data_IF_934551227122
#
_entry.id   IF_934551227122
#
_cell.length_a   1.000
_cell.length_b   1.000
_cell.length_c   1.000
_cell.angle_alpha   90.00
_cell.angle_beta   90.00
_cell.angle_gamma   90.00
#
_symmetry.space_group_name_H-M   'P 1'
#
loop_
_entity.id
_entity.type
_entity.pdbx_description
1 polymer ?
#
# COMPACT_ATOMS: atom_id res chain seq x y z
N UNK A 1 1.55 13.10 -59.92
CA UNK A 1 0.70 12.34 -59.04
C UNK A 1 1.21 11.24 -58.91
N UNK A 2 1.88 10.92 -57.20
CA UNK A 2 1.47 9.93 -56.20
C UNK A 2 2.41 10.25 -55.21
N UNK A 3 2.84 10.86 -54.44
CA UNK A 3 3.51 11.54 -53.23
C UNK A 3 3.41 10.14 -51.97
N UNK A 4 4.41 9.34 -52.58
CA UNK A 4 4.52 8.13 -51.77
C UNK A 4 4.90 8.40 -50.06
N UNK A 5 4.39 8.70 -49.03
CA UNK A 5 4.34 8.93 -47.83
C UNK A 5 4.73 7.90 -47.10
N UNK A 6 5.80 7.53 -46.74
CA UNK A 6 6.43 6.46 -46.15
C UNK A 6 6.22 6.69 -44.59
N UNK A 7 5.46 5.83 -44.04
CA UNK A 7 5.16 5.99 -42.23
C UNK A 7 5.94 5.30 -41.81
N UNK A 8 6.84 6.25 -41.32
CA UNK A 8 7.49 5.43 -40.36
C UNK A 8 6.51 5.14 -39.08
N UNK A 9 6.76 3.62 -38.84
CA UNK A 9 6.45 3.29 -37.75
C UNK A 9 7.48 3.85 -36.59
N UNK A 10 7.24 4.70 -35.70
CA UNK A 10 7.36 5.45 -34.31
C UNK A 10 7.10 4.25 -33.06
N UNK A 11 8.43 2.96 -33.48
CA UNK A 11 8.26 2.32 -31.58
C UNK A 11 8.64 3.10 -30.88
N UNK A 12 7.60 3.70 -30.00
CA UNK A 12 7.69 4.51 -28.50
C UNK A 12 7.97 3.16 -27.88
N UNK A 13 9.19 2.76 -27.27
CA UNK A 13 9.75 2.05 -26.36
C UNK A 13 8.91 1.97 -24.71
N UNK A 14 7.93 1.94 -24.90
CA UNK A 14 6.56 1.87 -23.80
C UNK A 14 7.66 1.28 -22.36
N UNK A 15 7.61 2.20 -21.09
CA UNK A 15 7.93 1.91 -20.52
C UNK A 15 6.76 1.16 -19.98
N UNK A 16 6.26 0.05 -19.29
CA UNK A 16 5.79 -0.78 -18.48
C UNK A 16 5.85 -0.46 -17.35
N UNK A 17 4.59 0.32 -16.94
CA UNK A 17 3.97 1.24 -15.92
C UNK A 17 3.55 0.29 -14.63
N UNK A 18 4.40 0.11 -13.89
CA UNK A 18 4.05 -0.90 -12.55
C UNK A 18 3.09 -0.24 -11.18
N UNK A 19 2.01 -0.29 -11.66
CA UNK A 19 1.09 0.12 -9.84
C UNK A 19 1.90 0.04 -8.55
N UNK A 20 2.21 0.72 -7.98
CA UNK A 20 3.08 0.07 -6.87
C UNK A 20 2.43 0.82 -5.38
N UNK A 21 2.00 0.25 -4.32
CA UNK A 21 1.45 0.52 -3.06
C UNK A 21 1.94 -0.06 -2.02
N UNK A 22 2.40 1.36 -1.21
CA UNK A 22 3.19 1.28 0.34
C UNK A 22 1.95 1.57 1.47
N UNK A 23 1.85 0.23 2.35
CA UNK A 23 1.03 0.53 3.36
C UNK A 23 2.19 0.87 4.73
N UNK A 24 1.58 1.90 5.25
CA UNK A 24 2.80 1.71 6.30
C UNK A 24 1.92 2.44 8.02
N UNK A 25 2.75 2.03 8.62
CA UNK A 25 1.90 2.34 10.13
C UNK A 25 3.04 2.49 11.01
N UNK A 26 2.66 2.50 12.27
CA UNK A 26 4.24 2.53 13.60
C UNK A 26 5.16 1.19 13.25
N UNK A 27 4.91 0.80 13.71
CA UNK A 27 6.05 -0.72 14.10
C UNK A 27 6.33 -1.69 12.64
N UNK A 28 4.99 -1.53 11.68
CA UNK A 28 5.29 -2.61 10.76
C UNK A 28 5.14 -3.82 11.27
N UNK A 29 4.62 -4.12 12.21
CA UNK A 29 4.00 -5.34 12.91
C UNK A 29 3.19 -5.98 12.55
N UNK A 30 1.81 -4.92 12.94
CA UNK A 30 0.57 -5.50 12.57
C UNK A 30 -0.39 -4.76 11.43
N UNK A 31 -1.18 -3.46 11.45
CA UNK A 31 -1.73 -2.59 10.54
C UNK A 31 -1.20 -2.66 9.06
N UNK A 32 -0.12 -2.45 8.79
CA UNK A 32 0.28 -2.34 7.49
C UNK A 32 0.83 -3.58 6.79
N UNK A 33 1.44 -4.44 7.39
CA UNK A 33 1.71 -6.36 6.87
C UNK A 33 0.12 -6.67 6.17
N UNK A 34 -1.02 -6.36 7.37
CA UNK A 34 -1.72 -7.22 6.99
C UNK A 34 -2.52 -6.63 5.98
N UNK A 35 -2.70 -5.05 6.20
CA UNK A 35 -3.23 -4.31 4.95
C UNK A 35 -3.00 -4.98 3.67
N UNK A 36 -1.20 -4.51 3.69
CA UNK A 36 -0.96 -5.12 1.86
C UNK A 36 -1.33 -6.64 1.41
N UNK A 37 -1.14 -7.69 3.06
CA UNK A 37 -1.38 -8.69 2.39
C UNK A 37 -2.99 -9.25 1.80
N UNK A 38 -4.00 -8.36 2.59
CA UNK A 38 -5.12 -7.93 2.46
C UNK A 38 -5.67 -7.60 0.81
N UNK A 39 -4.71 -6.63 0.95
CA UNK A 39 -4.63 -5.82 -0.70
C UNK A 39 -4.54 -6.92 -1.81
N UNK A 40 -3.40 -7.54 -1.79
CA UNK A 40 -3.05 -8.32 -2.22
C UNK A 40 -3.92 -9.58 -2.65
N UNK A 41 -4.45 -10.14 -1.38
CA UNK A 41 -5.84 -11.11 -1.48
C UNK A 41 -6.98 -10.68 -2.76
N UNK A 42 -7.23 -9.23 -2.42
CA UNK A 42 -8.37 -8.79 -3.20
C UNK A 42 -8.03 -8.89 -4.87
N UNK A 43 -6.69 -8.27 -4.94
CA UNK A 43 -6.05 -8.12 -6.77
C UNK A 43 -6.58 -9.60 -6.87
N UNK A 44 -5.53 -10.76 -6.20
CA UNK A 44 -5.81 -12.06 -6.56
C UNK A 44 -7.45 -12.59 -6.75
N UNK A 45 -8.25 -12.24 -6.32
CA UNK A 45 -8.93 -13.18 -6.32
C UNK A 45 -10.37 -12.11 -7.61
N UNK A 46 -10.00 -10.48 -7.41
CA UNK A 46 -10.30 -10.22 -8.47
C UNK A 46 -9.83 -10.54 -10.04
N UNK A 47 -8.51 -11.66 -10.12
CA UNK A 47 -8.25 -11.39 -11.52
C UNK A 47 -7.12 -10.96 -11.85
N UNK A 48 -6.38 -10.20 -11.01
CA UNK A 48 -5.54 -9.05 -11.23
C UNK A 48 -4.08 -10.24 -11.08
N UNK A 49 -3.18 -9.74 -12.34
CA UNK A 49 -1.48 -10.54 -12.03
C UNK A 49 -0.46 -9.81 -10.76
N UNK A 50 -0.56 -10.87 -9.81
CA UNK A 50 0.23 -9.88 -8.95
C UNK A 50 1.58 -9.44 -9.32
N UNK A 51 2.27 -9.78 -10.08
CA UNK A 51 3.69 -10.17 -10.47
C UNK A 51 3.17 -8.10 -11.20
N UNK A 52 2.23 -7.95 -12.27
CA UNK A 52 2.16 -6.37 -12.43
C UNK A 52 2.00 -5.26 -11.63
N UNK A 53 2.50 -5.92 -10.19
CA UNK A 53 1.69 -4.92 -8.85
C UNK A 53 3.03 -4.56 -8.31
N UNK A 54 3.36 -3.82 -8.05
CA UNK A 54 4.79 -4.03 -6.95
C UNK A 54 3.77 -2.76 -5.51
N UNK A 55 3.64 -4.01 -4.32
CA UNK A 55 3.21 -3.80 -3.50
C UNK A 55 3.88 -3.97 -1.49
N UNK A 56 3.68 -2.97 -0.95
CA UNK A 56 4.63 -3.23 0.12
C UNK A 56 4.64 -2.55 1.31
N UNK A 57 4.93 -3.12 2.51
CA UNK A 57 4.61 -2.21 4.05
C UNK A 57 5.77 -1.73 4.33
N UNK A 58 6.09 -1.24 5.43
CA UNK A 58 6.88 -0.03 6.30
C UNK A 58 5.82 0.42 7.19
N UNK A 59 6.88 0.85 8.15
CA UNK A 59 6.58 1.52 9.05
C UNK A 59 7.40 2.99 10.02
N UNK A 60 6.93 3.90 10.30
CA UNK A 60 7.08 5.05 10.51
C UNK A 60 8.19 5.40 11.56
N UNK A 61 7.94 4.26 12.43
CA UNK A 61 9.37 3.86 13.83
C UNK A 61 9.28 2.35 14.32
N UNK A 62 10.02 1.84 12.92
CA UNK A 62 10.34 0.29 13.62
C UNK A 62 11.60 -0.48 14.15
N UNK A 63 11.31 -1.25 15.38
CA UNK A 63 12.39 -1.16 16.00
C UNK A 63 13.23 -3.04 15.56
N UNK A 64 14.18 -2.79 15.34
CA UNK A 64 14.96 -4.19 14.73
C UNK A 64 14.84 -5.39 15.20
N UNK A 65 14.36 -6.32 14.48
CA UNK A 65 14.42 -7.61 14.45
C UNK A 65 12.75 -7.87 15.74
N UNK A 66 11.97 -7.13 15.82
CA UNK A 66 10.90 -7.21 16.19
C UNK A 66 9.91 -8.16 15.17
N UNK A 67 9.52 -9.05 15.66
CA UNK A 67 8.80 -10.04 14.54
C UNK A 67 7.63 -9.76 14.08
N UNK A 68 6.79 -10.12 12.95
CA UNK A 68 5.44 -10.02 13.09
C UNK A 68 4.54 -10.40 14.09
N UNK A 69 3.13 -9.65 14.49
CA UNK A 69 2.64 -9.75 15.80
C UNK A 69 1.75 -11.69 15.89
N UNK A 70 2.14 -12.29 16.77
CA UNK A 70 1.42 -13.43 16.76
C UNK A 70 -0.08 -13.43 16.62
N UNK A 71 -0.43 -12.76 17.35
CA UNK A 71 -2.49 -12.65 16.80
C UNK A 71 -2.47 -12.57 15.65
N UNK A 72 -1.78 -11.37 14.96
CA UNK A 72 -1.98 -11.37 13.40
C UNK A 72 -2.00 -12.72 12.73
N UNK A 73 -0.73 -13.24 13.08
CA UNK A 73 -0.45 -15.00 12.41
C UNK A 73 -1.32 -15.52 12.32
N UNK A 74 -2.04 -15.51 13.54
CA UNK A 74 -3.25 -16.20 13.82
C UNK A 74 -4.59 -16.20 13.28
N UNK A 75 -5.15 -14.77 13.10
CA UNK A 75 -6.14 -14.02 12.58
C UNK A 75 -6.04 -14.42 11.08
N UNK A 76 -4.70 -13.75 10.42
CA UNK A 76 -4.71 -13.78 8.94
C UNK A 76 -5.34 -15.21 8.65
N UNK A 77 -4.16 -16.56 9.31
CA UNK A 77 -4.63 -17.65 8.58
C UNK A 77 -5.92 -18.26 8.81
N UNK A 78 -7.08 -18.08 9.49
CA UNK A 78 -8.10 -17.97 9.79
C UNK A 78 -9.44 -17.44 8.26
N UNK A 79 -8.66 -15.93 8.27
CA UNK A 79 -9.12 -15.21 7.09
C UNK A 79 -8.58 -15.85 5.67
N UNK A 80 -8.09 -16.22 5.10
CA UNK A 80 -6.45 -16.80 4.39
C UNK A 80 -6.06 -16.20 3.62
N UNK A 81 -5.70 -14.78 4.54
CA UNK A 81 -4.19 -13.90 4.38
C UNK A 81 -3.15 -14.55 4.31
N UNK A 82 -2.66 -14.14 3.54
CA UNK A 82 -0.98 -14.51 3.88
C UNK A 82 -0.16 -13.88 3.64
N UNK A 83 0.51 -13.64 4.89
CA UNK A 83 1.24 -12.56 5.16
C UNK A 83 2.96 -13.06 4.69
N UNK A 84 2.57 -13.81 3.99
CA UNK A 84 4.23 -13.85 2.97
C UNK A 84 5.63 -14.08 3.99
N UNK A 85 6.72 -13.97 3.66
CA UNK A 85 7.67 -13.94 5.13
C UNK A 85 7.92 -12.42 4.97
N UNK A 86 7.64 -12.32 5.89
CA UNK A 86 7.55 -10.59 6.42
C UNK A 86 8.76 -10.13 7.62
N UNK A 87 9.25 -9.21 7.27
CA UNK A 87 10.08 -8.78 8.03
C UNK A 87 9.59 -7.11 8.07
N UNK A 88 9.49 -6.34 9.36
CA UNK A 88 9.40 -5.09 9.61
C UNK A 88 10.71 -4.44 9.03
N UNK A 89 10.22 -3.25 8.41
CA UNK A 89 10.69 -2.27 7.79
C UNK A 89 10.29 -1.02 7.64
N UNK A 90 11.56 -0.01 8.29
CA UNK A 90 11.54 1.08 8.61
C UNK A 90 11.28 1.85 6.96
N UNK A 91 10.58 3.02 7.04
CA UNK A 91 10.67 3.91 5.85
C UNK A 91 12.09 4.76 5.86
N UNK A 92 12.04 4.83 4.46
CA UNK A 92 13.68 6.01 4.68
C UNK A 92 13.45 6.38 2.68
N UNK A 93 14.07 7.42 2.48
CA UNK A 93 13.83 8.00 0.87
C UNK A 93 13.71 7.27 0.00
N UNK A 94 14.75 6.15 -0.05
CA UNK A 94 15.23 5.15 -1.16
C UNK A 94 13.70 4.30 -0.93
N UNK A 95 13.27 4.13 -0.22
CA UNK A 95 11.84 2.96 -0.11
C UNK A 95 10.65 4.21 -0.85
N UNK A 96 10.47 4.96 0.08
CA UNK A 96 9.34 5.88 -0.75
C UNK A 96 9.60 6.34 -2.03
N UNK A 97 10.52 6.44 -2.77
CA UNK A 97 10.61 6.74 -3.85
C UNK A 97 10.34 5.16 -4.88
N UNK A 98 10.46 4.44 -4.06
CA UNK A 98 10.45 2.95 -4.89
C UNK A 98 8.33 2.57 -5.43
N UNK A 99 7.82 3.33 -4.63
CA UNK A 99 6.47 3.31 -4.96
C UNK A 99 5.83 4.70 -5.03
N UNK A 100 4.51 4.66 -5.81
CA UNK A 100 3.81 5.90 -6.68
C UNK A 100 2.89 6.00 -5.58
N UNK A 101 2.22 4.92 -4.37
CA UNK A 101 1.38 5.89 -3.57
C UNK A 101 1.92 4.89 -1.95
N UNK A 102 1.42 5.81 -1.10
CA UNK A 102 1.60 5.60 0.03
C UNK A 102 0.49 5.37 1.04
N UNK A 103 0.15 4.92 1.51
CA UNK A 103 -0.94 4.86 2.43
C UNK A 103 -0.90 4.53 4.07
N UNK A 104 -1.23 5.59 4.86
CA UNK A 104 -1.04 5.61 6.10
C UNK A 104 -2.39 5.01 7.07
N UNK A 105 -2.24 4.40 8.35
CA UNK A 105 -3.27 3.68 9.34
C UNK A 105 -3.51 5.29 10.27
N UNK A 106 -2.75 6.46 10.20
CA UNK A 106 -2.97 7.71 10.92
C UNK A 106 -2.85 8.84 10.75
N UNK A 107 -3.48 9.83 11.07
CA UNK A 107 -3.26 11.21 10.48
C UNK A 107 -1.90 11.43 10.57
N UNK A 108 -1.13 11.28 12.17
CA UNK A 108 0.06 11.73 12.65
C UNK A 108 0.91 11.06 11.76
N UNK A 109 0.92 9.59 11.53
CA UNK A 109 1.80 9.17 10.14
C UNK A 109 2.12 9.84 9.12
N UNK A 110 1.09 10.29 8.39
CA UNK A 110 1.05 11.13 7.40
C UNK A 110 1.74 12.86 7.22
N UNK A 111 1.29 13.05 8.40
CA UNK A 111 2.02 14.32 9.59
C UNK A 111 3.57 13.83 9.18
N UNK A 112 4.05 12.84 9.94
CA UNK A 112 5.33 12.62 10.06
C UNK A 112 6.02 12.55 8.80
N UNK A 113 5.62 11.48 7.71
CA UNK A 113 6.06 11.30 6.84
C UNK A 113 6.06 13.22 5.63
N UNK A 114 4.99 13.70 5.47
CA UNK A 114 5.37 15.10 5.19
C UNK A 114 6.28 16.00 5.72
N UNK A 115 6.40 15.93 7.20
CA UNK A 115 7.85 16.62 7.49
C UNK A 115 8.82 16.13 7.34
N UNK A 116 9.17 14.85 7.50
CA UNK A 116 10.39 13.97 7.32
C UNK A 116 11.08 13.72 5.75
N UNK A 117 10.23 13.55 5.08
CA UNK A 117 10.06 13.52 3.39
C UNK A 117 9.10 14.37 2.43
N UNK A 118 9.02 15.82 2.47
CA UNK A 118 8.47 16.39 1.61
C UNK A 118 7.84 16.28 0.31
N UNK A 119 9.18 15.58 -0.37
CA UNK A 119 8.82 14.80 -1.67
C UNK A 119 7.66 13.53 -1.53
N UNK A 120 7.55 13.45 -0.63
CA UNK A 120 6.48 12.18 -0.39
C UNK A 120 4.75 12.32 -0.03
N UNK A 121 4.72 14.00 0.18
CA UNK A 121 3.58 14.36 0.14
C UNK A 121 2.77 13.92 -0.48
N UNK A 122 2.63 15.00 -1.73
CA UNK A 122 1.59 14.91 -3.02
C UNK A 122 1.27 12.99 -3.02
N UNK A 123 1.90 11.70 -2.99
CA UNK A 123 1.67 10.52 -2.61
C UNK A 123 1.24 9.74 -1.43
N UNK A 124 0.57 10.43 0.02
CA UNK A 124 0.90 10.23 0.62
C UNK A 124 -0.86 10.42 1.12
N UNK A 125 -1.55 9.49 1.51
CA UNK A 125 -2.21 9.05 1.72
C UNK A 125 -3.21 8.77 3.35
N UNK A 126 -4.01 8.90 4.02
CA UNK A 126 -5.03 8.30 5.12
C UNK A 126 -5.68 7.20 4.42
N UNK A 127 -5.77 5.91 4.77
CA UNK A 127 -6.61 4.92 3.86
C UNK A 127 -8.14 5.26 4.26
N UNK A 128 -8.93 5.96 5.30
CA UNK A 128 -9.98 5.89 5.09
C UNK A 128 -10.22 7.66 4.37
N UNK A 129 -9.00 8.08 3.62
CA UNK A 129 -9.32 8.78 2.34
C UNK A 129 -10.45 8.75 1.33
N UNK A 130 -10.02 7.26 1.25
CA UNK A 130 -10.52 6.29 -0.39
C UNK A 130 -11.98 6.29 0.03
N UNK A 131 -12.15 6.72 1.37
CA UNK A 131 -13.80 5.73 1.90
C UNK A 131 -14.64 6.73 2.36
N UNK A 132 -14.38 8.19 2.00
CA UNK A 132 -15.25 9.38 2.54
C UNK A 132 -15.09 9.89 3.86
N UNK A 133 -15.48 10.08 4.94
CA UNK A 133 -15.49 10.37 6.00
C UNK A 133 -13.97 9.71 6.80
N UNK A 134 -12.76 11.07 7.05
CA UNK A 134 -11.35 10.40 7.24
C UNK A 134 -11.08 10.26 8.70
N UNK A 135 -10.77 9.20 9.14
CA UNK A 135 -10.78 8.59 10.58
C UNK A 135 -9.22 7.90 10.18
N UNK A 136 -8.69 7.44 11.62
CA UNK A 136 -7.15 6.78 11.94
C UNK A 136 -8.08 5.57 12.44
N UNK A 137 -7.60 4.46 11.73
CA UNK A 137 -7.11 2.88 11.97
C UNK A 137 -6.63 2.93 13.26
N UNK A 138 -6.95 2.36 14.92
CA UNK A 138 -6.54 2.65 15.98
C UNK A 138 -6.32 1.32 15.76
N UNK A 139 -4.30 1.31 16.31
CA UNK A 139 -3.68 0.18 16.85
C UNK A 139 -4.01 -0.48 17.85
N UNK A 140 -4.12 -1.97 17.44
CA UNK A 140 -4.92 -3.28 18.47
C UNK A 140 -3.52 -3.93 18.93
N UNK A 141 -2.17 -3.14 19.26
CA UNK A 141 -1.43 -3.69 19.85
C UNK A 141 -1.41 -3.51 21.61
N UNK A 142 -1.49 -5.22 22.12
CA UNK A 142 -1.89 -5.01 23.80
C UNK A 142 -3.40 -4.91 23.88
N UNK A 143 -4.25 -4.94 22.93
CA UNK A 143 -5.47 -5.42 22.74
C UNK A 143 -5.99 -6.75 23.49
N UNK A 144 -7.34 -6.95 23.99
CA UNK A 144 -7.34 -8.23 24.36
C UNK A 144 -7.92 -8.98 22.94
N UNK A 145 -7.77 -10.25 22.38
CA UNK A 145 -8.08 -10.79 20.93
C UNK A 145 -8.88 -10.44 20.30
N UNK A 146 -9.83 -10.37 21.03
CA UNK A 146 -11.46 -10.23 20.50
C UNK A 146 -11.57 -8.87 20.37
N UNK A 147 -11.04 -7.86 20.63
CA UNK A 147 -10.95 -6.27 20.37
C UNK A 147 -9.95 -6.10 19.06
N UNK A 148 -8.80 -6.76 19.29
CA UNK A 148 -7.55 -6.86 18.07
C UNK A 148 -8.51 -7.51 16.63
N UNK A 149 -9.03 -8.88 16.99
CA UNK A 149 -9.74 -9.54 15.98
C UNK A 149 -10.87 -8.57 15.27
N UNK A 150 -11.90 -7.57 15.99
CA UNK A 150 -12.56 -6.87 15.64
C UNK A 150 -11.52 -5.55 14.73
N UNK A 151 -10.72 -5.31 15.42
CA UNK A 151 -10.35 -3.99 14.60
C UNK A 151 -9.52 -4.69 13.34
N UNK A 152 -9.49 -6.02 13.13
CA UNK A 152 -8.33 -6.16 12.12
C UNK A 152 -9.59 -6.68 10.87
N UNK A 153 -10.68 -6.33 11.52
CA UNK A 153 -12.36 -7.13 10.61
C UNK A 153 -12.32 -5.47 10.02
N UNK A 154 -12.50 -4.38 11.05
CA UNK A 154 -12.22 -3.09 10.49
C UNK A 154 -11.62 -2.82 9.14
N UNK A 155 -10.27 -3.29 9.25
CA UNK A 155 -9.19 -2.57 8.71
C UNK A 155 -9.32 -3.30 7.07
N UNK A 156 -9.72 -4.98 7.17
CA UNK A 156 -10.41 -5.67 6.25
C UNK A 156 -11.29 -5.03 5.21
N UNK A 157 -12.27 -4.70 6.10
CA UNK A 157 -13.34 -4.09 5.37
C UNK A 157 -13.18 -2.55 4.93
N UNK A 158 -12.57 -1.89 5.24
CA UNK A 158 -11.68 -0.77 4.45
C UNK A 158 -11.41 -0.58 3.87
N UNK A 159 -10.25 -1.89 3.38
CA UNK A 159 -9.28 -1.68 2.40
C UNK A 159 -10.35 -2.65 1.05
N UNK A 160 -11.32 -3.54 1.31
CA UNK A 160 -12.09 -3.76 0.61
C UNK A 160 -12.90 -2.63 0.14
N UNK A 161 -13.01 -2.13 0.73
CA UNK A 161 -14.58 -0.89 0.42
C UNK A 161 -13.55 0.22 -0.53
N UNK A 162 -12.25 0.72 -0.30
CA UNK A 162 -11.20 1.43 -0.55
C UNK A 162 -10.52 0.57 -2.10
N UNK A 163 -10.80 -0.17 -2.25
CA UNK A 163 -10.01 -1.14 -3.11
C UNK A 163 -9.98 -0.62 -5.07
N UNK A 164 -11.08 -0.22 -5.45
CA UNK A 164 -11.00 0.22 -6.42
C UNK A 164 -10.60 1.89 -6.78
N UNK A 165 -10.60 3.33 -5.60
CA UNK A 165 -10.08 4.32 -5.58
C UNK A 165 -8.76 4.05 -5.06
N UNK A 166 -7.74 2.64 -4.60
CA UNK A 166 -6.70 2.67 -4.00
C UNK A 166 -5.78 2.07 -5.27
N UNK A 167 -6.48 1.49 -5.95
CA UNK A 167 -6.22 1.13 -7.74
C UNK A 167 -5.96 1.77 -8.57
N UNK A 168 -6.83 2.93 -8.69
CA UNK A 168 -6.96 4.34 -9.65
C UNK A 168 -6.51 5.08 -9.54
N UNK A 169 -5.84 5.36 -8.13
CA UNK A 169 -4.96 6.30 -7.54
C UNK A 169 -3.27 5.82 -7.54
N UNK A 170 -3.09 4.81 -7.73
CA UNK A 170 -2.15 3.77 -7.71
C UNK A 170 -1.49 3.87 -9.41
N UNK A 171 -2.32 4.04 -9.98
CA UNK A 171 -2.15 3.76 -11.53
C UNK A 171 -1.99 5.32 -11.99
N UNK A 172 -2.70 6.18 -11.98
CA UNK A 172 -2.51 7.51 -11.69
C UNK A 172 -1.37 7.58 -11.86
N UNK A 173 -0.68 7.60 -10.27
CA UNK A 173 0.45 8.16 -9.85
C UNK A 173 1.46 7.65 -10.52
N UNK A 174 1.65 6.50 -10.95
CA UNK A 174 2.66 5.57 -11.48
C UNK A 174 3.11 6.18 -13.20
N UNK A 175 1.67 6.36 -13.84
CA UNK A 175 1.82 7.43 -15.21
C UNK A 175 2.29 8.31 -15.13
N UNK A 176 1.78 9.55 -13.86
CA UNK A 176 2.84 10.78 -13.58
C UNK A 176 3.94 10.60 -13.40
N UNK A 177 4.77 9.66 -12.69
CA UNK A 177 5.90 9.52 -12.45
C UNK A 177 7.11 9.38 -13.15
N UNK A 178 6.29 8.89 -15.03
CA UNK A 178 7.37 9.20 -15.74
C UNK A 178 6.84 10.07 -17.18
N UNK A 179 5.98 10.71 -16.97
CA UNK A 179 5.90 12.17 -17.75
C UNK A 179 6.69 13.19 -17.24
N UNK A 180 7.59 13.56 -15.38
CA UNK A 180 8.17 13.96 -15.85
C UNK A 180 9.77 13.08 -15.13
#
# INVERSE_FOLDING_TARGET
MDDGLSFQHHKTSGRVVVPSVLFVCTANQIRSPFASAVFQKILAEKGFQLDKWKIGSAGTWVYPHLPIEPNLVTIAAELQVNLGEHKPTQIDPTLLQKYALIIVMEKGQKEAINYEFPEANYKSYLLTEFNGPTYDIPDPHGMPIEQYRKMLMILYATISKSFNSICNTARKLSLDSILY
#
